data_IF_724066641899
#
_entry.id   IF_724066641899
#
_cell.length_a   1.000
_cell.length_b   1.000
_cell.length_c   1.000
_cell.angle_alpha   90.00
_cell.angle_beta   90.00
_cell.angle_gamma   90.00
#
_symmetry.space_group_name_H-M   'P 1'
#
loop_
_entity.id
_entity.type
_entity.pdbx_description
1 polymer ?
#
# COMPACT_ATOMS: atom_id res chain seq x y z
N UNK A 1 -21.94 -25.90 2.35
CA UNK A 1 -21.94 -25.05 2.28
C UNK A 1 -20.81 -23.99 1.83
N UNK A 2 -20.21 -23.57 -0.10
CA UNK A 2 -18.86 -22.86 0.55
C UNK A 2 -19.47 -21.51 0.42
N UNK A 3 -19.02 -20.43 1.43
CA UNK A 3 -19.43 -19.22 1.63
C UNK A 3 -17.79 -18.86 1.03
N UNK A 4 -17.44 -18.77 -0.14
CA UNK A 4 -16.48 -17.60 -0.96
C UNK A 4 -16.85 -16.58 -0.19
N UNK A 5 -15.79 -15.96 0.50
CA UNK A 5 -15.54 -14.67 1.35
C UNK A 5 -16.09 -13.53 0.34
N UNK A 6 -16.61 -12.96 0.61
CA UNK A 6 -17.41 -11.58 -0.26
C UNK A 6 -15.97 -10.75 -0.68
N UNK A 7 -15.80 -10.50 -1.95
CA UNK A 7 -14.75 -9.47 -2.35
C UNK A 7 -14.59 -8.52 -1.87
N UNK A 8 -14.03 -7.89 -1.07
CA UNK A 8 -13.88 -6.26 -1.08
C UNK A 8 -14.28 -5.48 -1.37
N UNK A 9 -15.36 -4.66 -1.05
CA UNK A 9 -16.19 -3.58 -1.65
C UNK A 9 -15.45 -2.40 -1.92
N UNK A 10 -14.36 -2.29 -1.32
CA UNK A 10 -13.95 -0.64 -1.59
C UNK A 10 -12.16 -0.55 -1.04
N UNK A 11 -12.21 -0.36 -1.66
CA UNK A 11 -10.04 -0.37 -1.62
C UNK A 11 -9.81 1.63 -1.60
N UNK A 12 -9.00 1.38 -0.76
CA UNK A 12 -8.41 2.33 -0.43
C UNK A 12 -7.15 2.72 -1.29
N UNK A 13 -6.54 4.08 -1.41
CA UNK A 13 -5.20 4.55 -1.80
C UNK A 13 -4.75 5.64 -1.00
N UNK A 14 -3.85 5.83 0.27
CA UNK A 14 -3.42 6.65 0.93
C UNK A 14 -2.71 7.92 0.46
N UNK A 15 -1.82 7.32 -0.73
CA UNK A 15 -0.92 8.51 -1.29
C UNK A 15 0.12 7.38 -2.39
N UNK A 16 0.19 8.23 -3.49
CA UNK A 16 0.96 7.48 -4.44
C UNK A 16 1.73 8.59 -5.49
N UNK A 17 3.21 8.61 -5.97
CA UNK A 17 4.04 9.47 -6.58
C UNK A 17 3.51 10.06 -8.43
N UNK A 18 2.80 8.33 -8.94
CA UNK A 18 2.35 8.12 -10.14
C UNK A 18 1.55 9.02 -10.81
N UNK A 19 1.73 9.31 -11.78
CA UNK A 19 1.18 10.51 -12.67
C UNK A 19 -0.82 10.28 -12.04
N UNK A 20 -1.07 8.99 -11.85
CA UNK A 20 -2.46 8.93 -12.17
C UNK A 20 -2.88 7.16 -11.52
N UNK A 21 -3.96 6.80 -11.45
CA UNK A 21 -4.53 5.72 -10.91
C UNK A 21 -5.19 4.79 -11.72
N UNK A 22 -5.10 4.69 -13.08
CA UNK A 22 -6.15 4.76 -13.89
C UNK A 22 -6.01 3.16 -13.95
N UNK A 23 -4.78 2.15 -13.29
CA UNK A 23 -4.83 1.20 -14.22
C UNK A 23 -5.23 0.41 -13.08
N UNK A 24 -5.59 0.57 -11.67
CA UNK A 24 -6.08 0.30 -10.22
C UNK A 24 -7.16 0.08 -10.56
N UNK A 25 -7.60 1.93 -10.84
CA UNK A 25 -8.94 2.03 -10.94
C UNK A 25 -9.63 1.15 -12.07
N UNK A 26 -9.29 1.07 -13.49
CA UNK A 26 -10.01 -0.13 -14.24
C UNK A 26 -9.91 -1.37 -13.61
N UNK A 27 -8.58 -1.95 -13.02
CA UNK A 27 -8.84 -3.31 -12.54
C UNK A 27 -9.72 -3.58 -11.74
N UNK A 28 -10.12 -2.33 -10.25
CA UNK A 28 -10.77 -2.99 -9.55
C UNK A 28 -12.42 -2.41 -9.64
N UNK A 29 -12.77 -1.51 -10.85
CA UNK A 29 -14.10 -1.78 -11.47
C UNK A 29 -13.96 -2.84 -12.51
N UNK A 30 -13.41 -3.08 -13.07
CA UNK A 30 -14.00 -4.32 -13.78
C UNK A 30 -13.97 -5.54 -12.37
N UNK A 31 -13.61 -5.90 -11.19
CA UNK A 31 -14.05 -6.58 -10.27
C UNK A 31 -15.21 -6.00 -9.30
N UNK A 32 -16.24 -4.82 -10.00
CA UNK A 32 -17.13 -4.04 -8.96
C UNK A 32 -16.56 -3.65 -7.69
N UNK A 33 -15.37 -3.26 -7.60
CA UNK A 33 -15.21 -2.83 -6.12
C UNK A 33 -14.93 -1.62 -6.43
N UNK A 34 -15.12 -0.68 -5.23
CA UNK A 34 -15.08 0.68 -5.08
C UNK A 34 -13.82 1.31 -4.78
N UNK A 35 -13.02 1.96 -5.86
CA UNK A 35 -11.77 2.99 -5.05
C UNK A 35 -11.91 4.40 -4.88
N UNK A 36 -11.13 4.35 -3.88
CA UNK A 36 -11.32 5.85 -3.03
C UNK A 36 -9.75 6.35 -2.72
N UNK A 37 -9.11 7.27 -3.38
CA UNK A 37 -8.01 7.95 -3.13
C UNK A 37 -7.79 9.07 -2.69
N UNK A 38 -6.34 9.15 -1.68
CA UNK A 38 -6.16 10.66 -1.29
C UNK A 38 -5.08 10.96 -1.49
N UNK A 39 -4.62 11.54 -1.61
CA UNK A 39 -3.24 12.25 -1.08
C UNK A 39 -3.04 12.59 0.81
N UNK A 40 -2.71 11.32 1.67
CA UNK A 40 -3.32 11.43 2.85
C UNK A 40 -1.81 12.12 3.71
N UNK A 41 -2.15 13.54 4.51
CA UNK A 41 -0.84 14.02 5.20
C UNK A 41 -0.49 13.69 6.70
N UNK A 42 -1.27 13.32 7.05
CA UNK A 42 -1.81 13.26 8.51
C UNK A 42 -2.06 11.60 9.41
N UNK A 43 -2.06 11.16 10.15
CA UNK A 43 -2.91 10.03 11.37
C UNK A 43 -3.92 10.08 11.23
N UNK A 44 -4.60 11.02 11.50
CA UNK A 44 -6.07 11.79 11.25
C UNK A 44 -6.59 11.43 9.93
N UNK A 45 -6.02 11.97 9.36
CA UNK A 45 -6.61 11.86 7.30
C UNK A 45 -6.18 10.64 7.53
N UNK A 46 -5.38 9.34 7.54
CA UNK A 46 -5.21 8.02 7.43
C UNK A 46 -6.08 7.08 8.01
N UNK A 47 -6.40 7.47 9.52
CA UNK A 47 -7.42 6.57 10.19
C UNK A 47 -8.67 6.79 9.44
N UNK A 48 -9.27 8.21 9.40
CA UNK A 48 -10.61 8.49 8.47
C UNK A 48 -10.86 7.51 6.84
N UNK A 49 -10.13 7.52 6.31
CA UNK A 49 -9.85 6.93 4.86
C UNK A 49 -9.81 5.45 5.06
N UNK A 50 -9.15 5.26 5.79
CA UNK A 50 -8.61 3.38 6.15
C UNK A 50 -10.22 3.02 7.33
N UNK A 51 -10.52 3.90 8.01
CA UNK A 51 -11.75 3.26 8.70
C UNK A 51 -12.89 2.27 7.82
N UNK A 52 -13.48 2.21 7.04
CA UNK A 52 -14.27 1.52 6.51
C UNK A 52 -14.05 0.59 5.16
N UNK A 53 -12.75 0.80 4.85
CA UNK A 53 -11.70 0.26 3.92
C UNK A 53 -12.01 -0.96 3.99
N UNK A 54 -12.12 -2.30 3.09
CA UNK A 54 -12.07 -3.25 3.16
C UNK A 54 -10.68 -4.04 2.75
N UNK A 55 -9.75 -2.80 1.53
CA UNK A 55 -8.00 -3.20 1.43
C UNK A 55 -7.55 -1.87 1.49
N UNK A 56 -6.57 -1.75 2.22
CA UNK A 56 -5.24 -0.81 1.68
C UNK A 56 -4.60 -0.35 0.88
N UNK A 57 -4.08 0.59 -0.05
CA UNK A 57 -2.97 0.40 -0.76
C UNK A 57 -2.58 1.84 -0.22
N UNK A 58 -0.95 1.36 -0.01
CA UNK A 58 0.10 2.65 0.29
C UNK A 58 1.75 2.56 -0.26
N UNK A 59 1.94 3.73 -0.40
CA UNK A 59 3.41 4.03 -1.20
C UNK A 59 4.25 4.52 0.06
N UNK A 60 4.10 5.59 0.76
CA UNK A 60 5.03 5.99 1.70
C UNK A 60 4.51 6.62 3.06
N UNK A 61 2.93 6.50 3.09
CA UNK A 61 2.28 6.82 3.93
C UNK A 61 2.43 6.11 5.59
N UNK A 62 2.15 6.78 6.68
CA UNK A 62 3.26 5.75 7.68
C UNK A 62 1.70 5.51 8.46
N UNK A 63 1.49 3.86 7.71
CA UNK A 63 0.31 3.37 8.74
C UNK A 63 0.91 2.65 9.95
N UNK A 64 0.94 3.39 10.86
CA UNK A 64 1.04 3.10 12.27
C UNK A 64 0.24 2.39 12.66
N UNK A 65 0.17 2.16 14.18
CA UNK A 65 -0.40 1.15 14.87
C UNK A 65 -2.32 2.21 14.93
N UNK A 66 -2.62 3.75 15.31
CA UNK A 66 -3.31 4.19 15.50
C UNK A 66 -4.20 4.26 14.47
N UNK A 67 -3.51 4.40 13.18
CA UNK A 67 -4.36 4.12 11.71
C UNK A 67 -4.56 2.95 11.66
N UNK A 68 -3.96 1.32 11.77
CA UNK A 68 -4.32 -0.15 12.25
C UNK A 68 -5.68 -0.25 12.91
N UNK A 69 -5.31 0.38 14.67
CA UNK A 69 -6.69 0.31 14.79
C UNK A 69 -8.00 0.81 14.61
N UNK A 70 -8.02 1.64 13.67
CA UNK A 70 -8.90 2.79 13.33
C UNK A 70 -9.75 1.51 12.02
N UNK A 71 -9.09 0.79 11.73
CA UNK A 71 -9.24 -0.34 10.44
C UNK A 71 -10.18 -1.77 10.55
N UNK A 72 -11.69 -1.06 10.67
CA UNK A 72 -12.65 -1.66 11.36
C UNK A 72 -13.09 -3.01 10.05
N UNK A 73 -12.69 -3.03 9.27
CA UNK A 73 -13.30 -3.67 7.70
C UNK A 73 -12.23 -4.67 7.13
N UNK A 74 -10.71 -3.91 7.24
CA UNK A 74 -9.38 -4.10 6.52
C UNK A 74 -9.07 -5.57 6.55
N UNK A 75 -9.11 -6.04 5.41
CA UNK A 75 -8.56 -7.70 4.82
C UNK A 75 -7.21 -7.82 4.36
N UNK A 76 -6.94 -6.87 4.02
CA UNK A 76 -5.00 -6.44 3.85
C UNK A 76 -4.74 -5.16 3.59
N UNK A 77 -3.42 -5.03 3.73
CA UNK A 77 -2.62 -3.99 3.55
C UNK A 77 -1.65 -4.10 2.36
N UNK A 78 -1.51 -3.32 0.89
CA UNK A 78 -0.75 -3.24 0.19
C UNK A 78 0.26 -2.12 0.18
N UNK A 79 1.12 -2.77 -0.08
CA UNK A 79 2.36 -1.79 -0.17
C UNK A 79 2.79 -1.44 -1.47
N UNK A 80 2.86 -0.71 -2.49
CA UNK A 80 3.66 0.15 -3.81
C UNK A 80 5.08 0.14 -3.53
N UNK A 81 5.81 -1.09 -3.43
CA UNK A 81 7.18 -1.59 -3.26
C UNK A 81 7.94 -2.54 -2.53
N UNK A 82 8.76 -2.06 -2.02
CA UNK A 82 9.75 -3.92 -1.78
C UNK A 82 9.56 -3.39 -0.28
N UNK A 83 9.87 -2.64 0.27
CA UNK A 83 10.03 -2.03 1.91
C UNK A 83 8.86 -2.18 2.32
N UNK A 84 9.14 -2.54 4.13
CA UNK A 84 7.24 -2.34 4.75
C UNK A 84 7.42 -1.20 5.58
N UNK A 85 8.65 -0.48 5.87
CA UNK A 85 9.16 0.18 7.43
C UNK A 85 8.15 1.10 7.49
N UNK A 86 6.87 1.21 6.55
CA UNK A 86 5.81 2.43 7.02
C UNK A 86 4.80 1.79 7.19
N UNK A 87 4.66 0.56 7.78
CA UNK A 87 3.53 -0.04 8.29
C UNK A 87 4.10 -0.86 9.10
N UNK A 88 2.99 -0.46 10.41
CA UNK A 88 3.44 -1.51 11.79
C UNK A 88 3.12 -2.86 11.29
N UNK A 89 3.96 -3.72 11.66
CA UNK A 89 3.16 -5.07 10.99
C UNK A 89 3.11 -5.86 12.25
N UNK A 90 3.50 -5.45 13.83
CA UNK A 90 3.18 -6.26 14.71
C UNK A 90 1.76 -5.49 14.84
N UNK A 91 1.33 -4.56 15.05
CA UNK A 91 -0.34 -3.72 15.07
C UNK A 91 -0.79 -4.56 13.62
N UNK A 92 -0.59 -4.75 12.51
CA UNK A 92 -1.26 -5.59 11.88
C UNK A 92 -1.73 -7.03 11.87
N UNK A 93 -0.51 -7.88 12.37
CA UNK A 93 -0.54 -9.03 12.61
C UNK A 93 -1.35 -9.43 13.96
N UNK A 94 -1.52 -8.66 14.94
CA UNK A 94 -2.64 -8.51 16.39
C UNK A 94 -3.99 -8.49 15.53
N UNK A 95 -4.34 -7.91 14.52
CA UNK A 95 -5.77 -7.40 14.05
C UNK A 95 -5.70 -8.69 12.81
N UNK A 96 -4.87 -9.60 12.48
CA UNK A 96 -4.97 -10.14 11.35
C UNK A 96 -5.00 -9.88 9.93
N UNK A 97 -4.53 -8.55 10.24
CA UNK A 97 -4.09 -8.36 8.72
C UNK A 97 -3.08 -8.52 8.13
N UNK A 98 -3.07 -9.33 6.85
CA UNK A 98 -2.03 -9.74 6.68
C UNK A 98 -0.90 -8.15 5.28
N UNK A 99 -0.12 -7.96 5.29
CA UNK A 99 0.49 -7.03 5.04
C UNK A 99 1.70 -7.67 3.75
N UNK A 100 0.84 -6.78 2.17
CA UNK A 100 1.80 -7.95 0.92
C UNK A 100 2.84 -6.29 0.44
N UNK A 101 3.97 -6.52 -0.12
CA UNK A 101 4.50 -5.91 -0.99
C UNK A 101 4.65 -6.31 -2.08
N UNK A 102 5.14 -5.69 -2.86
CA UNK A 102 6.24 -5.76 -4.59
C UNK A 102 7.55 -5.87 -4.54
N UNK A 103 8.42 -7.37 -4.32
CA UNK A 103 9.62 -7.63 -3.45
C UNK A 103 10.68 -7.52 -4.66
N UNK A 104 10.40 -7.42 -5.90
CA UNK A 104 10.96 -7.34 -7.27
C UNK A 104 11.55 -6.51 -8.21
N UNK A 105 10.38 -5.64 -7.90
CA UNK A 105 10.07 -4.88 -9.52
C UNK A 105 11.43 -3.56 -9.90
N UNK A 106 12.29 -3.23 -9.08
CA UNK A 106 13.39 -2.35 -8.96
C UNK A 106 14.72 -3.37 -9.22
N UNK A 107 14.72 -4.67 -8.72
CA UNK A 107 16.17 -4.89 -8.35
C UNK A 107 17.36 -4.69 -9.05
N UNK A 108 17.24 -5.00 -10.60
CA UNK A 108 18.29 -4.41 -11.61
C UNK A 108 18.46 -2.79 -11.76
N UNK A 109 17.37 -2.21 -11.73
CA UNK A 109 17.38 -0.37 -11.60
C UNK A 109 18.19 -0.13 -10.39
N UNK A 110 17.80 -0.50 -9.16
CA UNK A 110 18.69 -0.33 -8.53
C UNK A 110 20.45 -0.50 -8.09
N UNK A 111 20.44 -1.75 -8.83
CA UNK A 111 22.01 -2.62 -9.17
C UNK A 111 22.72 -1.78 -10.23
N UNK A 112 21.66 -1.02 -10.94
CA UNK A 112 22.60 -0.16 -12.36
C UNK A 112 23.18 1.03 -11.56
N UNK A 113 21.58 1.74 -10.87
CA UNK A 113 22.49 2.85 -10.16
C UNK A 113 23.83 3.03 -9.15
N UNK A 114 23.60 1.78 -8.43
CA UNK A 114 24.08 1.90 -7.87
C UNK A 114 25.98 2.03 -7.96
N UNK A 115 25.97 0.93 -9.19
CA UNK A 115 27.17 0.89 -10.10
C UNK A 115 27.55 1.77 -10.79
N UNK A 116 27.04 2.79 -11.45
CA UNK A 116 26.93 3.82 -12.07
C UNK A 116 27.65 4.61 -11.10
N UNK A 117 26.86 4.93 -10.14
CA UNK A 117 27.53 5.83 -8.39
C UNK A 117 28.80 5.49 -8.28
N UNK A 118 29.03 4.17 -8.35
CA UNK A 118 30.69 3.51 -7.86
C UNK A 118 31.56 4.29 -8.94
N UNK A 119 31.03 3.92 -10.40
CA UNK A 119 31.70 4.47 -11.17
C UNK A 119 32.14 5.48 -11.28
N UNK A 120 31.62 6.85 -10.78
CA UNK A 120 31.31 8.39 -11.51
C UNK A 120 32.31 8.51 -10.06
N UNK A 121 31.93 7.99 -9.19
CA UNK A 121 32.87 8.60 -7.79
C UNK A 121 34.61 8.13 -7.97
N UNK A 122 34.61 6.90 -8.98
CA UNK A 122 36.10 6.25 -8.95
C UNK A 122 36.83 7.05 -9.92
N UNK A 123 36.02 7.77 -11.13
CA UNK A 123 36.37 8.52 -12.00
C UNK A 123 36.98 9.74 -12.15
N UNK A 124 36.42 10.40 -10.98
CA UNK A 124 36.54 12.06 -11.01
C UNK A 124 37.95 12.32 -10.77
#
# INVERSE_FOLDING_TARGET
MNHSPALPRRVVVTDWTFPDLSVEAGLLKAAGVELIARQCQTTGELADLCADADAVITQFARINADVIAAMRRARAIVRYGIGVDNVDLTAAASQRIPVCNVPDYCIDEVADQTLAFVLALTRQ
#
